data_IF_962419720644
#
_entry.id   IF_962419720644
#
_cell.length_a   1.000
_cell.length_b   1.000
_cell.length_c   1.000
_cell.angle_alpha   90.00
_cell.angle_beta   90.00
_cell.angle_gamma   90.00
#
_symmetry.space_group_name_H-M   'P 1'
#
loop_
_entity.id
_entity.type
_entity.pdbx_description
1 polymer ?
#
# COMPACT_ATOMS: atom_id res chain seq x y z
N UNK A 1 12.24 2.27 3.03
CA UNK A 1 11.93 4.28 2.52
C UNK A 1 12.43 4.34 1.57
N UNK A 2 13.28 3.64 0.91
CA UNK A 2 14.00 4.04 -0.63
C UNK A 2 13.12 3.65 -1.85
N UNK A 3 12.02 2.26 -1.70
CA UNK A 3 11.82 1.50 -2.75
C UNK A 3 10.06 2.64 -3.06
N UNK A 4 9.87 3.63 -1.85
CA UNK A 4 8.69 4.53 -1.96
C UNK A 4 8.97 5.77 -3.01
N UNK A 5 10.33 6.02 -2.77
CA UNK A 5 10.32 7.14 -3.29
C UNK A 5 10.98 7.09 -4.52
N UNK A 6 11.58 5.62 -5.23
CA UNK A 6 11.93 5.28 -6.28
C UNK A 6 10.30 5.18 -7.29
N UNK A 7 9.37 4.88 -6.41
CA UNK A 7 7.62 4.76 -7.31
C UNK A 7 7.44 6.32 -7.25
N UNK A 8 8.06 7.13 -6.82
CA UNK A 8 7.53 8.98 -7.18
C UNK A 8 8.87 9.22 -8.33
N UNK A 9 10.00 8.02 -8.19
CA UNK A 9 10.46 8.74 -9.88
C UNK A 9 10.44 8.21 -10.96
N UNK A 10 9.23 7.09 -10.84
CA UNK A 10 8.82 6.61 -12.09
C UNK A 10 7.59 7.47 -12.60
N UNK A 11 6.85 8.74 -11.49
CA UNK A 11 6.05 9.14 -12.18
C UNK A 11 6.60 10.58 -12.97
N UNK A 12 6.37 10.87 -14.38
CA UNK A 12 6.63 12.14 -14.95
C UNK A 12 5.15 12.60 -14.96
N UNK A 13 5.98 13.96 -15.79
CA UNK A 13 4.72 15.69 -15.38
C UNK A 13 3.45 15.18 -16.11
N UNK A 14 2.93 14.23 -16.59
CA UNK A 14 2.31 13.71 -17.70
C UNK A 14 1.32 12.70 -17.90
N UNK A 15 1.42 11.50 -16.91
CA UNK A 15 1.12 10.37 -16.96
C UNK A 15 -0.33 10.69 -15.51
N UNK A 16 -1.46 9.90 -16.64
CA UNK A 16 -2.49 9.00 -15.44
C UNK A 16 -2.27 7.70 -15.84
N UNK A 17 -1.52 7.09 -14.93
CA UNK A 17 -1.11 5.89 -15.14
C UNK A 17 -2.21 5.11 -15.20
N UNK A 18 -2.62 4.04 -15.82
CA UNK A 18 -3.63 3.08 -15.71
C UNK A 18 -4.12 2.80 -14.60
N UNK A 19 -4.97 2.77 -13.44
CA UNK A 19 -5.86 2.29 -12.54
C UNK A 19 -5.22 0.51 -12.00
N UNK A 20 -5.23 0.10 -13.22
CA UNK A 20 -4.87 -1.01 -13.32
C UNK A 20 -3.52 -1.54 -13.10
N UNK A 21 -2.71 -0.74 -13.52
CA UNK A 21 -1.27 -0.99 -13.92
C UNK A 21 -0.03 -0.87 -12.27
N UNK A 22 -1.32 0.47 -11.80
CA UNK A 22 -0.90 0.98 -10.16
C UNK A 22 -1.48 0.22 -9.55
N UNK A 23 -2.82 -0.73 -9.57
CA UNK A 23 -2.95 -1.80 -8.97
C UNK A 23 -2.22 -3.68 -9.03
N UNK A 24 -1.46 -3.70 -10.04
CA UNK A 24 -0.51 -4.42 -10.64
C UNK A 24 0.77 -4.45 -9.74
N UNK A 25 1.38 -2.90 -9.40
CA UNK A 25 2.52 -2.63 -9.07
C UNK A 25 1.93 -2.50 -7.19
N UNK A 26 1.18 -2.62 -6.88
CA UNK A 26 0.79 -2.57 -5.37
C UNK A 26 0.89 -4.07 -5.01
N UNK A 27 0.05 -5.04 -5.58
CA UNK A 27 -0.17 -6.54 -5.40
C UNK A 27 2.12 -7.27 -5.57
N UNK A 28 2.62 -6.60 -6.61
CA UNK A 28 3.84 -7.29 -6.96
C UNK A 28 5.05 -6.51 -6.05
N UNK A 29 4.75 -5.73 -5.26
CA UNK A 29 5.71 -4.88 -4.37
C UNK A 29 5.38 -4.58 -3.25
N UNK A 30 4.21 -3.98 -2.82
CA UNK A 30 3.25 -4.28 -1.34
C UNK A 30 3.27 -5.57 -0.80
N UNK A 31 3.02 -6.37 -1.40
CA UNK A 31 2.29 -7.90 -0.96
C UNK A 31 3.92 -8.81 -0.95
N UNK A 32 4.19 -8.74 -1.51
CA UNK A 32 6.03 -9.59 -1.81
C UNK A 32 6.68 -8.82 -0.47
N UNK A 33 6.49 -7.37 -0.17
CA UNK A 33 7.72 -6.64 0.67
C UNK A 33 7.61 -6.93 1.75
N UNK A 34 5.80 -7.25 2.39
CA UNK A 34 5.13 -7.25 3.64
C UNK A 34 5.30 -8.91 3.55
N UNK A 35 5.07 -9.86 2.73
CA UNK A 35 5.29 -11.54 3.14
C UNK A 35 6.58 -11.76 3.49
N UNK A 36 7.80 -10.89 3.18
CA UNK A 36 8.75 -11.11 3.12
C UNK A 36 9.09 -10.42 4.70
N UNK A 37 8.70 -9.33 5.37
CA UNK A 37 8.36 -8.86 6.77
C UNK A 37 7.93 -9.45 7.54
N UNK A 38 6.71 -10.56 7.23
CA UNK A 38 6.03 -11.26 8.15
C UNK A 38 6.75 -12.13 9.09
N UNK A 39 8.13 -13.31 8.18
CA UNK A 39 8.89 -14.07 8.87
C UNK A 39 9.60 -13.31 9.88
N UNK A 40 10.34 -11.83 10.10
CA UNK A 40 10.87 -11.24 10.76
C UNK A 40 9.94 -10.41 11.82
N UNK A 41 8.56 -10.43 11.75
CA UNK A 41 7.38 -9.44 12.92
C UNK A 41 7.03 -11.15 13.59
N UNK A 42 6.88 -12.26 12.62
CA UNK A 42 6.67 -13.51 14.14
C UNK A 42 5.28 -13.44 14.52
N UNK A 43 5.00 -14.10 15.48
CA UNK A 43 3.37 -14.77 16.36
C UNK A 43 3.33 -13.21 16.40
N UNK A 44 4.08 -12.45 17.06
CA UNK A 44 4.17 -10.63 17.95
C UNK A 44 3.66 -9.91 17.22
N UNK A 45 2.44 -9.29 16.44
CA UNK A 45 2.27 -8.42 15.88
C UNK A 45 2.03 -7.30 16.93
N UNK A 46 2.79 -6.85 17.65
CA UNK A 46 2.15 -5.75 18.01
C UNK A 46 1.40 -4.77 17.55
N UNK A 47 0.14 -3.77 18.03
CA UNK A 47 -0.69 -3.19 17.99
C UNK A 47 -0.41 -2.07 17.25
N UNK A 48 0.78 -1.20 17.40
CA UNK A 48 2.02 0.00 17.31
C UNK A 48 2.71 -0.45 15.78
N UNK A 49 2.83 -2.02 15.42
CA UNK A 49 3.71 -2.67 14.25
C UNK A 49 2.45 -2.01 13.24
N UNK A 50 1.25 -2.55 13.47
CA UNK A 50 -0.40 -3.18 12.60
C UNK A 50 -0.90 -1.67 12.38
N UNK A 51 -0.51 -0.77 13.25
CA UNK A 51 -0.98 0.61 13.10
C UNK A 51 -0.23 1.15 12.23
N UNK A 52 1.49 0.74 12.10
CA UNK A 52 2.27 1.22 11.25
C UNK A 52 2.11 0.74 9.88
N UNK A 53 1.46 -0.47 9.12
CA UNK A 53 1.55 -1.04 8.29
C UNK A 53 0.33 -0.66 8.00
N UNK A 54 -0.57 -0.15 8.68
CA UNK A 54 -2.04 0.52 7.89
C UNK A 54 -1.51 2.03 7.29
N UNK A 55 -0.86 2.33 7.93
CA UNK A 55 0.03 3.76 7.77
C UNK A 55 0.80 3.54 6.46
N UNK A 56 1.42 2.96 6.19
CA UNK A 56 2.20 2.30 4.96
C UNK A 56 1.20 2.33 3.97
N UNK A 57 0.39 1.23 4.27
CA UNK A 57 -1.00 1.36 3.56
C UNK A 57 -1.51 1.77 2.59
N UNK A 58 -2.18 3.05 3.98
CA UNK A 58 -2.84 4.21 2.90
C UNK A 58 -2.36 5.12 2.82
N UNK A 59 -0.93 5.17 3.20
CA UNK A 59 0.14 5.81 2.22
C UNK A 59 0.07 5.92 0.28
N UNK A 60 0.28 4.46 0.05
CA UNK A 60 0.03 3.69 -1.44
C UNK A 60 -1.64 3.57 -1.91
N UNK A 61 -2.58 3.38 -1.07
CA UNK A 61 -4.13 3.62 -1.22
C UNK A 61 -4.36 5.09 -2.23
N UNK A 62 -3.68 5.82 -1.24
CA UNK A 62 -3.79 7.19 -1.80
C UNK A 62 -3.07 7.59 -3.29
N UNK A 63 -1.87 7.38 -3.11
CA UNK A 63 -1.19 7.45 -4.20
C UNK A 63 -1.55 6.39 -5.60
N UNK A 64 -2.43 5.13 -5.63
CA UNK A 64 -3.25 4.86 -6.37
C UNK A 64 -4.14 5.60 -6.90
N UNK A 65 -4.66 5.94 -6.08
CA UNK A 65 -6.24 6.39 -5.93
C UNK A 65 -6.69 7.79 -6.52
N UNK A 66 -5.12 8.69 -5.71
CA UNK A 66 -5.01 10.14 -6.25
C UNK A 66 -5.96 10.47 -4.69
N UNK A 67 -6.80 10.29 -4.05
CA UNK A 67 -7.71 10.50 -3.26
C UNK A 67 -7.09 11.80 -2.28
N UNK A 68 -7.93 12.25 -1.47
CA UNK A 68 -7.12 13.21 -0.08
C UNK A 68 -6.49 12.48 0.81
N UNK A 69 -6.02 12.78 1.80
CA UNK A 69 -5.39 12.52 2.60
C UNK A 69 -5.88 12.04 4.02
N UNK A 70 -7.38 12.63 3.93
CA UNK A 70 -8.95 12.51 4.99
C UNK A 70 -9.36 11.45 4.32
N UNK A 71 -9.33 10.35 3.59
CA UNK A 71 -10.56 9.66 2.97
C UNK A 71 -9.80 8.18 3.90
N UNK A 72 -11.30 7.84 4.44
CA UNK A 72 -10.98 6.95 4.92
C UNK A 72 -10.17 5.25 4.34
N UNK A 73 -9.34 4.46 4.82
CA UNK A 73 -8.66 3.41 4.63
C UNK A 73 -9.76 2.46 3.85
N UNK A 74 -10.79 2.29 4.51
CA UNK A 74 -11.91 1.14 4.84
C UNK A 74 -12.48 1.74 2.66
N UNK A 75 -12.83 3.38 2.77
CA UNK A 75 -13.33 3.50 1.39
C UNK A 75 -12.03 2.95 0.11
N UNK A 76 -11.11 3.59 0.58
CA UNK A 76 -10.18 3.38 -0.35
C UNK A 76 -9.87 1.88 -1.19
N UNK A 77 -10.17 0.78 -0.37
CA UNK A 77 -9.72 -0.43 0.10
C UNK A 77 -11.11 -1.12 -0.84
N UNK A 78 -12.34 -0.27 -0.72
CA UNK A 78 -13.47 -1.07 -1.66
C UNK A 78 -13.29 -0.21 -3.41
N UNK A 79 -12.44 1.07 -3.29
CA UNK A 79 -12.66 1.48 -4.18
C UNK A 79 -11.36 0.86 -5.38
N UNK A 80 -10.25 0.22 -4.71
CA UNK A 80 -9.05 -0.20 -5.17
C UNK A 80 -9.60 -2.09 -5.15
N UNK A 81 -10.48 -2.11 -4.84
CA UNK A 81 -10.87 -3.56 -4.63
C UNK A 81 -9.98 -4.64 -3.91
N UNK A 82 -8.82 -4.00 -3.02
CA UNK A 82 -7.86 -3.98 -2.32
C UNK A 82 -8.28 -4.79 -0.81
N UNK A 83 -8.09 -5.90 -0.26
CA UNK A 83 -8.10 -6.57 1.11
C UNK A 83 -7.33 -5.73 2.40
N UNK A 84 -7.85 -5.83 3.59
CA UNK A 84 -6.69 -5.04 4.48
C UNK A 84 -5.52 -5.97 4.67
N UNK A 85 -4.37 -5.92 5.10
CA UNK A 85 -3.50 -6.52 5.21
C UNK A 85 -3.30 -7.63 6.51
N UNK A 86 -4.38 -6.71 7.32
CA UNK A 86 -4.22 -7.73 8.48
C UNK A 86 -4.98 -8.95 8.33
N UNK A 87 -6.13 -9.00 7.19
CA UNK A 87 -6.42 -10.22 6.77
C UNK A 87 -5.76 -11.11 6.29
N UNK A 88 -4.58 -10.71 5.35
CA UNK A 88 -3.76 -11.73 4.40
C UNK A 88 -2.80 -12.21 5.23
N UNK A 89 -2.09 -11.21 6.79
CA UNK A 89 -1.13 -12.18 7.52
C UNK A 89 -1.70 -12.85 8.79
#
# INVERSE_FOLDING_TARGET
MEQYQHLFRIEGKTWSINKNIRRLLYKTIIERTLCHGEAAWGHNMTYRLQKKLDFIQLLFLLYITGAYRTTPIASLQVDTGLQPLHLQI
#
